data_IF_849997201544
#
_entry.id   IF_849997201544
#
_cell.length_a   1.000
_cell.length_b   1.000
_cell.length_c   1.000
_cell.angle_alpha   90.00
_cell.angle_beta   90.00
_cell.angle_gamma   90.00
#
_symmetry.space_group_name_H-M   'P 1'
#
loop_
_entity.id
_entity.type
_entity.pdbx_description
1 polymer ?
#
# COMPACT_ATOMS: atom_id res chain seq x y z
N UNK A 1 -31.07 -16.73 -20.75
CA UNK A 1 -30.29 -17.19 -19.68
C UNK A 1 -29.04 -16.35 -19.78
N UNK A 2 -28.67 -15.85 -18.19
CA UNK A 2 -27.82 -14.44 -18.10
C UNK A 2 -26.64 -15.16 -17.97
N UNK A 3 -25.77 -15.02 -18.42
CA UNK A 3 -23.80 -15.69 -18.37
C UNK A 3 -23.68 -15.00 -17.28
N UNK A 4 -23.59 -15.79 -16.25
CA UNK A 4 -22.98 -15.59 -14.86
C UNK A 4 -21.87 -14.88 -15.20
N UNK A 5 -21.19 -13.53 -15.39
CA UNK A 5 -19.94 -13.10 -15.31
C UNK A 5 -18.97 -13.35 -14.54
N UNK A 6 -18.00 -14.68 -14.94
CA UNK A 6 -17.01 -15.68 -14.05
C UNK A 6 -16.51 -14.48 -13.44
N UNK A 7 -16.92 -15.51 -11.91
CA UNK A 7 -15.76 -14.83 -11.05
C UNK A 7 -14.71 -15.96 -11.27
N UNK A 8 -13.73 -15.37 -10.94
CA UNK A 8 -12.56 -16.20 -11.89
C UNK A 8 -12.39 -17.10 -10.43
N UNK A 9 -11.95 -18.18 -10.20
CA UNK A 9 -11.96 -19.28 -9.23
C UNK A 9 -10.80 -18.92 -8.58
N UNK A 10 -10.91 -19.12 -7.01
CA UNK A 10 -9.95 -18.33 -5.92
C UNK A 10 -8.83 -18.96 -6.30
N UNK A 11 -8.11 -19.56 -6.73
CA UNK A 11 -7.18 -20.41 -6.87
C UNK A 11 -6.17 -20.04 -8.02
N UNK A 12 -7.26 -19.11 -9.21
CA UNK A 12 -6.40 -18.64 -10.25
C UNK A 12 -5.57 -17.49 -10.29
N UNK A 13 -6.03 -16.88 -9.15
CA UNK A 13 -5.75 -15.04 -9.24
C UNK A 13 -4.33 -15.17 -8.27
N UNK A 14 -4.16 -15.88 -7.16
CA UNK A 14 -3.02 -15.96 -6.73
C UNK A 14 -1.41 -15.93 -7.50
N UNK A 15 -1.72 -17.35 -8.44
CA UNK A 15 -0.83 -17.16 -9.37
C UNK A 15 -0.66 -16.61 -9.97
N UNK A 16 -1.30 -15.93 -10.68
CA UNK A 16 -1.48 -14.68 -12.35
C UNK A 16 -1.21 -12.88 -11.62
N UNK A 17 -1.64 -13.56 -10.48
CA UNK A 17 -0.45 -12.16 -9.68
C UNK A 17 0.74 -12.31 -9.31
N UNK A 18 1.03 -13.28 -9.05
CA UNK A 18 2.69 -13.99 -9.01
C UNK A 18 3.68 -13.97 -10.15
N UNK A 19 2.58 -14.54 -11.30
CA UNK A 19 3.46 -14.05 -12.41
C UNK A 19 3.35 -12.84 -13.24
N UNK A 20 2.41 -11.82 -13.08
CA UNK A 20 2.46 -10.99 -13.50
C UNK A 20 3.75 -9.77 -12.91
N UNK A 21 3.76 -10.19 -11.31
CA UNK A 21 4.46 -9.28 -10.75
C UNK A 21 6.12 -9.91 -11.01
N UNK A 22 6.26 -10.99 -11.41
CA UNK A 22 7.99 -11.73 -11.60
C UNK A 22 7.87 -11.77 -13.12
N UNK A 23 7.66 -11.08 -13.83
CA UNK A 23 7.51 -11.02 -15.05
C UNK A 23 8.13 -9.42 -15.17
N UNK A 24 7.99 -8.45 -14.06
CA UNK A 24 8.30 -6.99 -14.14
C UNK A 24 9.96 -6.92 -13.68
N UNK A 25 9.84 -8.54 -13.03
CA UNK A 25 11.46 -8.75 -12.13
C UNK A 25 11.36 -7.71 -10.70
N UNK A 26 9.93 -7.71 -10.67
CA UNK A 26 9.79 -7.87 -9.13
C UNK A 26 10.09 -8.81 -8.04
N UNK A 27 11.05 -8.72 -6.80
CA UNK A 27 10.61 -10.41 -5.81
C UNK A 27 9.34 -10.07 -5.07
N UNK A 28 8.67 -11.35 -5.22
CA UNK A 28 7.83 -11.70 -5.01
C UNK A 28 7.66 -13.33 -3.93
N UNK A 29 7.12 -12.67 -2.35
CA UNK A 29 7.57 -13.89 -1.75
C UNK A 29 6.18 -13.91 -1.29
N UNK A 30 5.61 -15.13 -1.08
CA UNK A 30 4.71 -15.25 -0.25
C UNK A 30 4.76 -15.46 1.46
N UNK A 31 4.02 -15.03 1.90
CA UNK A 31 3.58 -14.58 3.34
C UNK A 31 2.89 -16.23 3.82
N UNK A 32 3.24 -16.92 4.86
CA UNK A 32 2.03 -17.52 5.98
C UNK A 32 2.28 -17.14 7.21
N UNK A 33 0.99 -18.02 8.17
CA UNK A 33 1.41 -17.82 9.37
C UNK A 33 0.55 -16.72 9.64
N UNK A 34 0.67 -16.22 11.02
CA UNK A 34 0.01 -14.60 11.64
C UNK A 34 0.06 -13.42 10.97
N UNK A 35 1.07 -13.08 10.16
CA UNK A 35 0.94 -12.05 9.40
C UNK A 35 0.25 -12.17 7.88
N UNK A 36 -0.24 -13.53 7.72
CA UNK A 36 -1.26 -13.64 6.47
C UNK A 36 -3.01 -14.26 7.09
N UNK A 37 -3.12 -14.08 8.62
CA UNK A 37 -3.93 -14.63 9.34
C UNK A 37 -5.32 -14.27 8.70
N UNK A 38 -6.09 -13.07 8.04
CA UNK A 38 -7.17 -12.49 7.33
C UNK A 38 -6.89 -12.50 6.23
N UNK A 39 -6.52 -13.62 5.28
CA UNK A 39 -5.78 -13.27 4.25
C UNK A 39 -6.24 -14.59 2.90
N UNK A 40 -6.78 -14.89 1.77
CA UNK A 40 -7.07 -15.81 1.13
C UNK A 40 -5.21 -15.82 0.44
N UNK A 41 -4.61 -15.16 0.59
CA UNK A 41 -3.08 -14.89 0.15
C UNK A 41 -2.33 -13.69 0.63
N UNK A 42 -1.32 -13.58 0.60
CA UNK A 42 -0.29 -12.52 0.76
C UNK A 42 0.97 -12.83 -0.28
N UNK A 43 1.63 -12.24 -0.44
CA UNK A 43 2.97 -11.49 -1.21
C UNK A 43 3.77 -10.64 -0.68
N UNK A 44 4.92 -10.03 -0.09
CA UNK A 44 5.67 -9.13 -0.56
C UNK A 44 5.88 -8.85 -1.64
N UNK A 45 6.01 -7.90 -1.99
CA UNK A 45 6.86 -7.57 -3.40
C UNK A 45 7.77 -6.83 -2.60
N UNK A 46 8.66 -6.08 -3.26
CA UNK A 46 10.10 -5.97 -2.66
C UNK A 46 10.40 -4.85 -3.95
N UNK A 47 10.53 -3.66 -4.02
CA UNK A 47 10.62 -2.70 -4.83
C UNK A 47 12.25 -2.04 -4.92
N UNK A 48 12.78 -1.96 -3.82
CA UNK A 48 13.70 -1.44 -3.39
C UNK A 48 14.56 -2.22 -1.78
N UNK A 49 15.55 -2.39 -2.06
CA UNK A 49 15.72 -2.84 0.06
C UNK A 49 15.11 -1.84 1.13
N UNK A 50 14.66 -0.82 0.73
CA UNK A 50 14.19 0.24 1.60
C UNK A 50 12.46 0.06 1.06
N UNK A 51 12.49 -0.56 0.30
CA UNK A 51 10.44 -0.58 0.28
C UNK A 51 9.93 -1.54 0.00
N UNK A 52 9.39 -1.92 0.45
CA UNK A 52 7.84 -3.23 -0.20
C UNK A 52 6.95 -2.60 0.31
N UNK A 53 6.02 -3.58 -0.28
CA UNK A 53 4.51 -3.41 -0.06
C UNK A 53 4.12 -5.04 -0.38
N UNK A 54 2.63 -5.13 0.39
CA UNK A 54 1.99 -6.05 0.37
C UNK A 54 0.87 -6.29 -0.60
N UNK A 55 0.73 -7.33 -1.63
CA UNK A 55 -0.49 -7.78 -2.24
C UNK A 55 -1.19 -8.95 -1.58
N UNK A 56 -2.30 -8.64 -1.55
CA UNK A 56 -3.41 -9.82 -0.64
C UNK A 56 -5.07 -9.57 -0.96
N UNK A 57 -5.56 -10.70 -0.67
CA UNK A 57 -6.79 -11.01 -0.72
C UNK A 57 -7.26 -11.08 0.64
N UNK A 58 -8.31 -10.16 1.75
CA UNK A 58 -8.62 -10.55 2.89
C UNK A 58 -9.73 -11.45 2.68
N UNK A 59 -9.61 -12.14 3.66
CA UNK A 59 -10.34 -13.21 3.70
C UNK A 59 -11.98 -13.55 3.53
N UNK A 60 -12.75 -11.80 4.18
CA UNK A 60 -13.59 -11.60 3.93
C UNK A 60 -14.04 -11.04 2.87
N UNK A 61 -13.40 -10.59 1.57
CA UNK A 61 -13.49 -10.12 0.55
C UNK A 61 -13.01 -10.92 -0.37
N UNK A 62 -14.02 -11.76 -1.14
CA UNK A 62 -13.85 -12.79 -2.42
C UNK A 62 -13.74 -11.54 -4.03
N UNK A 63 -13.53 -10.57 -3.84
CA UNK A 63 -14.60 -10.10 -5.27
C UNK A 63 -12.77 -8.62 -5.39
N UNK A 64 -11.97 -8.72 -4.38
CA UNK A 64 -10.63 -7.27 -4.45
C UNK A 64 -9.52 -8.33 -4.13
N UNK A 65 -8.53 -7.81 -4.53
CA UNK A 65 -7.29 -7.52 -3.45
C UNK A 65 -6.89 -6.58 -3.12
N UNK A 66 -6.29 -6.60 -2.48
CA UNK A 66 -5.38 -5.13 -1.69
C UNK A 66 -4.15 -4.71 -2.01
N UNK A 67 -3.61 -3.75 -2.62
CA UNK A 67 -1.94 -3.29 -2.39
C UNK A 67 -1.99 -2.72 -1.03
N UNK A 68 -1.09 -3.02 -0.14
CA UNK A 68 -0.51 -2.07 1.05
C UNK A 68 1.08 -1.46 1.55
N UNK A 69 0.90 -0.45 2.33
CA UNK A 69 2.40 -0.50 2.45
C UNK A 69 2.41 0.51 3.59
N UNK A 70 3.40 0.94 3.88
CA UNK A 70 3.92 2.16 5.37
C UNK A 70 5.32 2.41 5.07
N UNK A 71 4.83 3.93 5.23
CA UNK A 71 6.16 5.04 5.71
C UNK A 71 6.43 4.59 6.84
N UNK A 72 7.24 4.02 7.60
CA UNK A 72 7.61 4.44 9.15
C UNK A 72 8.49 5.40 9.41
N UNK A 73 7.93 6.12 10.52
CA UNK A 73 9.06 7.45 10.82
C UNK A 73 10.39 6.80 11.17
N UNK A 74 11.51 7.13 11.47
CA UNK A 74 12.63 6.95 12.54
C UNK A 74 12.26 7.33 13.38
N UNK A 75 12.91 7.06 14.21
CA UNK A 75 13.13 7.81 15.66
C UNK A 75 13.98 9.13 15.47
N UNK A 76 15.02 9.35 14.89
CA UNK A 76 15.15 10.89 14.85
C UNK A 76 14.38 11.42 14.10
N UNK A 77 13.26 10.81 13.28
CA UNK A 77 12.17 11.66 12.85
C UNK A 77 11.47 12.17 13.75
N UNK A 78 10.95 11.20 14.69
CA UNK A 78 10.16 11.54 15.75
C UNK A 78 10.10 12.45 16.67
N UNK A 79 11.23 12.25 16.81
CA UNK A 79 12.15 12.99 17.69
C UNK A 79 12.10 14.97 17.20
N UNK A 80 12.71 14.56 16.11
CA UNK A 80 12.35 16.18 15.59
C UNK A 80 10.91 16.66 14.95
N UNK A 81 10.30 15.65 15.17
CA UNK A 81 8.46 16.18 14.87
C UNK A 81 8.25 16.91 16.36
N UNK A 82 8.37 16.19 17.06
CA UNK A 82 7.98 16.54 18.40
C UNK A 82 8.49 17.35 19.27
N UNK A 83 9.52 18.21 18.55
CA UNK A 83 9.92 19.44 18.73
C UNK A 83 9.12 20.40 18.18
N UNK A 84 8.20 20.32 17.24
CA UNK A 84 7.69 20.82 16.06
C UNK A 84 6.46 22.05 17.10
N UNK A 85 6.07 22.47 16.97
CA UNK A 85 4.55 23.08 17.47
C UNK A 85 3.35 22.04 17.30
N UNK A 86 2.53 22.26 17.96
CA UNK A 86 1.48 21.74 17.63
C UNK A 86 0.98 21.86 16.19
N UNK A 87 0.70 23.54 16.20
CA UNK A 87 0.52 24.37 14.34
C UNK A 87 1.26 23.35 13.29
N UNK A 88 2.66 23.82 13.61
CA UNK A 88 3.57 23.23 12.61
C UNK A 88 3.22 21.60 12.11
N UNK A 89 3.47 20.39 13.32
CA UNK A 89 2.89 19.35 12.72
C UNK A 89 1.54 19.58 12.20
N UNK A 90 0.44 20.23 12.41
CA UNK A 90 -0.70 20.26 11.70
C UNK A 90 -0.88 20.49 10.42
N UNK A 91 -0.11 21.51 10.05
CA UNK A 91 0.56 22.02 8.46
C UNK A 91 1.14 20.97 7.55
N UNK A 92 1.94 20.03 8.31
CA UNK A 92 2.73 19.37 7.82
C UNK A 92 1.80 17.59 7.21
N UNK A 93 1.39 17.76 7.96
CA UNK A 93 -0.11 16.58 8.01
C UNK A 93 -1.09 16.93 7.24
N UNK A 94 -1.49 18.37 6.91
CA UNK A 94 -2.71 19.06 5.75
C UNK A 94 -2.32 18.80 4.38
N UNK A 95 -0.54 19.11 4.77
CA UNK A 95 -0.01 19.09 3.35
C UNK A 95 0.11 17.69 3.02
N UNK A 96 0.81 16.53 3.45
CA UNK A 96 0.58 14.78 3.24
C UNK A 96 -0.62 14.73 2.81
N UNK A 97 -2.06 15.27 3.71
CA UNK A 97 -3.18 15.06 2.99
C UNK A 97 -3.75 15.11 1.50
N UNK A 98 -3.22 16.77 1.71
CA UNK A 98 -3.90 17.17 -0.26
C UNK A 98 -2.79 16.62 -1.23
N UNK A 99 -1.79 16.43 -0.65
CA UNK A 99 -1.05 16.01 -1.62
C UNK A 99 -1.35 14.04 -1.64
N UNK A 100 -1.42 13.65 -1.20
CA UNK A 100 -1.78 12.06 -1.39
C UNK A 100 -2.99 11.80 -1.79
N UNK A 101 -4.28 13.19 -1.33
CA UNK A 101 -5.32 12.58 -1.63
C UNK A 101 -5.70 13.16 -3.32
N UNK A 102 -4.64 13.38 -4.07
CA UNK A 102 -4.13 13.99 -5.38
C UNK A 102 -4.38 12.36 -6.23
N UNK A 103 -4.09 11.94 -5.39
CA UNK A 103 -3.52 10.31 -6.16
C UNK A 103 -4.53 9.40 -5.62
N UNK A 104 -4.92 8.18 -6.42
CA UNK A 104 -5.54 7.43 -5.96
C UNK A 104 -5.46 5.93 -5.25
N UNK A 105 -5.23 6.40 -4.09
CA UNK A 105 -4.71 5.94 -2.79
C UNK A 105 -5.77 6.45 -1.73
N UNK A 106 -5.93 5.35 -1.38
CA UNK A 106 -6.08 5.37 0.17
C UNK A 106 -5.34 5.47 1.39
N UNK A 107 -4.92 6.69 2.22
CA UNK A 107 -3.93 6.47 3.73
C UNK A 107 -4.63 6.98 5.09
N UNK A 108 -3.74 6.49 5.95
CA UNK A 108 -3.87 6.98 7.56
C UNK A 108 -2.47 7.46 8.04
N UNK A 109 -2.98 8.11 8.76
CA UNK A 109 -1.52 8.50 9.83
C UNK A 109 -2.15 7.78 11.35
N UNK A 110 -1.01 7.31 11.64
CA UNK A 110 -1.63 5.84 13.05
C UNK A 110 0.05 6.82 14.10
N UNK A 111 -0.43 6.82 15.21
CA UNK A 111 -0.13 7.36 16.12
C UNK A 111 -0.29 7.94 17.53
N UNK A 112 -0.29 8.07 18.26
CA UNK A 112 -1.05 8.42 19.66
C UNK A 112 -0.86 10.13 20.13
N UNK A 113 0.37 10.49 20.07
CA UNK A 113 1.24 11.72 20.59
C UNK A 113 1.41 12.36 18.95
N UNK A 114 2.20 11.25 18.11
CA UNK A 114 2.61 12.31 17.04
C UNK A 114 2.54 10.76 16.00
N UNK A 115 2.69 11.78 15.08
CA UNK A 115 2.53 10.44 13.58
C UNK A 115 3.89 9.63 13.98
N UNK A 116 3.78 8.13 13.67
CA UNK A 116 4.67 7.57 13.52
C UNK A 116 4.66 6.51 12.53
N UNK A 117 3.56 6.28 11.54
CA UNK A 117 3.44 5.98 10.20
C UNK A 117 2.35 6.01 9.56
N UNK A 118 2.75 6.13 7.98
CA UNK A 118 1.74 6.86 6.70
C UNK A 118 1.48 5.45 6.46
N UNK A 119 0.19 5.12 6.55
CA UNK A 119 -0.22 3.63 5.99
C UNK A 119 -1.08 4.17 4.38
N UNK A 120 -0.78 3.39 3.27
CA UNK A 120 -0.77 3.68 1.76
C UNK A 120 -1.61 2.17 1.77
N UNK A 121 -2.68 2.67 1.09
CA UNK A 121 -3.62 1.09 0.54
C UNK A 121 -4.45 1.74 -0.88
N UNK A 122 -4.46 0.52 -1.42
CA UNK A 122 -5.36 0.49 -3.02
C UNK A 122 -5.82 -0.62 -2.83
N UNK A 123 -7.37 -0.79 -3.44
CA UNK A 123 -7.94 -1.73 -3.68
C UNK A 123 -8.18 -1.61 -5.35
N UNK A 124 -8.09 -3.08 -5.67
CA UNK A 124 -8.96 -3.61 -6.97
C UNK A 124 -9.43 -4.84 -6.70
N UNK A 125 -10.51 -4.26 -7.56
CA UNK A 125 -12.06 -5.32 -7.56
C UNK A 125 -11.59 -6.31 -8.75
N UNK A 126 -11.83 -7.40 -8.98
CA UNK A 126 -11.40 -8.64 -9.77
C UNK A 126 -11.90 -8.18 -11.12
N UNK A 127 -13.41 -7.66 -11.43
CA UNK A 127 -13.72 -7.53 -12.44
C UNK A 127 -13.13 -6.10 -13.52
N UNK A 128 -12.06 -5.61 -12.68
CA UNK A 128 -11.53 -4.66 -13.10
C UNK A 128 -10.11 -5.31 -13.44
N UNK A 129 -9.73 -6.18 -12.56
CA UNK A 129 -8.20 -7.08 -12.33
C UNK A 129 -7.52 -7.25 -13.81
N UNK A 130 -6.66 -6.60 -14.07
CA UNK A 130 -5.40 -6.74 -15.29
C UNK A 130 -4.21 -6.39 -14.85
N UNK A 131 -3.17 -6.92 -16.03
CA UNK A 131 -1.92 -6.87 -15.38
C UNK A 131 -1.56 -5.33 -15.14
N UNK A 132 -1.81 -4.53 -16.46
CA UNK A 132 -1.99 -2.76 -16.48
C UNK A 132 -2.59 -2.21 -15.29
N UNK A 133 -3.71 -2.60 -14.95
CA UNK A 133 -3.88 -2.22 -13.79
C UNK A 133 -3.30 -2.18 -12.29
N UNK A 134 -2.74 -3.43 -12.09
CA UNK A 134 -2.11 -3.98 -10.96
C UNK A 134 -1.09 -3.15 -11.00
N UNK A 135 -0.26 -2.70 -11.86
CA UNK A 135 1.54 -2.43 -12.23
C UNK A 135 1.07 -0.46 -12.16
N UNK A 136 -0.07 -0.49 -12.58
CA UNK A 136 -0.36 1.23 -12.49
C UNK A 136 -0.85 1.33 -11.05
N UNK A 137 -1.49 0.46 -10.50
CA UNK A 137 -1.67 0.42 -9.09
C UNK A 137 -0.07 0.41 -8.07
N UNK A 138 0.81 -0.46 -8.56
CA UNK A 138 2.19 -0.24 -7.89
C UNK A 138 2.85 0.74 -8.26
N UNK A 139 2.76 1.45 -9.20
CA UNK A 139 3.63 3.04 -10.00
C UNK A 139 2.71 4.14 -8.92
N UNK A 140 1.45 3.94 -8.63
CA UNK A 140 0.51 5.38 -7.86
C UNK A 140 0.68 4.69 -6.58
N UNK A 141 1.36 3.41 -5.90
CA UNK A 141 1.73 3.35 -4.42
C UNK A 141 3.42 3.85 -4.31
N UNK A 142 3.72 3.47 -5.20
CA UNK A 142 5.64 4.16 -5.20
C UNK A 142 5.39 5.85 -5.16
N UNK A 143 4.81 6.14 -6.24
CA UNK A 143 4.53 7.62 -5.86
C UNK A 143 3.95 8.54 -4.98
N UNK A 144 2.96 7.62 -4.37
CA UNK A 144 2.74 8.26 -2.81
C UNK A 144 3.78 8.36 -2.31
N UNK A 145 4.09 7.22 -1.94
CA UNK A 145 5.77 6.78 -0.93
C UNK A 145 6.69 7.61 -1.31
N UNK A 146 6.83 8.13 -2.46
CA UNK A 146 7.92 9.13 -2.00
C UNK A 146 7.70 10.60 -2.14
N UNK A 147 6.44 10.65 -2.32
CA UNK A 147 6.15 11.77 -1.78
C UNK A 147 5.64 12.50 -0.29
N UNK A 148 5.42 11.41 0.13
CA UNK A 148 5.06 11.45 1.78
C UNK A 148 6.63 11.31 2.14
N UNK A 149 7.55 10.29 1.79
CA UNK A 149 8.88 10.59 2.42
C UNK A 149 9.51 12.13 1.63
N UNK A 150 9.32 12.30 0.67
CA UNK A 150 9.89 13.62 0.47
C UNK A 150 9.12 14.94 1.47
N UNK A 151 8.35 15.41 1.77
CA UNK A 151 7.44 16.18 2.46
C UNK A 151 8.02 16.15 3.56
N UNK A 152 8.03 14.48 4.08
CA UNK A 152 8.73 14.83 5.45
C UNK A 152 10.49 15.35 5.81
N UNK A 153 11.01 14.77 5.18
CA UNK A 153 11.99 15.14 4.25
C UNK A 153 12.40 16.28 4.74
N UNK A 154 11.53 17.37 4.01
CA UNK A 154 11.85 18.41 3.88
C UNK A 154 10.99 19.51 5.10
N UNK A 155 10.24 18.85 5.74
CA UNK A 155 9.34 19.47 6.86
C UNK A 155 10.21 19.19 8.13
N UNK A 156 11.20 17.98 8.31
CA UNK A 156 11.75 17.72 9.83
C UNK A 156 13.07 17.09 9.53
#
# INVERSE_FOLDING_TARGET
MAIAKGCLPSNVVPAKIKRWLESEEYSCVQIFGELARNTLFSYVVTLSPEREFVVFQPSNKNDSIHIAGALVLSADQIKKLRKKSKDEQVEIFMELRLKLASLDVEFSFEGREVCRRIGINHTIYFDGLTKDRLLKAISMFNKAYSLASWILKKSI
#
